data_IF_907887825684
#
_entry.id   IF_907887825684
#
_cell.length_a   1.000
_cell.length_b   1.000
_cell.length_c   1.000
_cell.angle_alpha   90.00
_cell.angle_beta   90.00
_cell.angle_gamma   90.00
#
_symmetry.space_group_name_H-M   'P 1'
#
loop_
_entity.id
_entity.type
_entity.pdbx_description
1 polymer ?
#
# COMPACT_ATOMS: atom_id res chain seq x y z
N UNK A 1 -39.91 -25.15 -8.40
CA UNK A 1 -39.78 -23.83 -8.84
C UNK A 1 -38.96 -22.73 -8.58
N UNK A 2 -38.17 -22.29 -7.73
CA UNK A 2 -36.84 -21.46 -7.29
C UNK A 2 -35.93 -22.33 -7.94
N UNK A 3 -35.84 -23.02 -7.23
CA UNK A 3 -34.74 -24.22 -7.94
C UNK A 3 -34.69 -24.20 -9.60
N UNK A 4 -35.35 -24.52 -10.03
CA UNK A 4 -35.60 -25.02 -11.21
C UNK A 4 -35.40 -23.63 -12.28
N UNK A 5 -35.78 -22.34 -11.46
CA UNK A 5 -35.44 -21.30 -12.11
C UNK A 5 -34.33 -20.73 -12.31
N UNK A 6 -33.53 -21.57 -11.24
CA UNK A 6 -32.06 -21.50 -10.65
C UNK A 6 -31.09 -22.20 -11.86
N UNK A 7 -31.74 -23.35 -12.16
CA UNK A 7 -30.83 -23.80 -13.36
C UNK A 7 -31.13 -23.60 -14.26
N UNK A 8 -32.39 -22.93 -14.93
CA UNK A 8 -32.80 -22.38 -16.42
C UNK A 8 -31.79 -21.61 -16.12
N UNK A 9 -31.73 -20.55 -15.44
CA UNK A 9 -30.76 -19.29 -15.32
C UNK A 9 -29.41 -19.77 -15.74
N UNK A 10 -28.71 -20.72 -15.21
CA UNK A 10 -27.46 -21.15 -15.20
C UNK A 10 -27.28 -21.93 -16.81
N UNK A 11 -28.27 -22.33 -17.26
CA UNK A 11 -28.55 -22.77 -19.14
C UNK A 11 -28.72 -21.27 -20.10
N UNK A 12 -29.07 -20.26 -19.35
CA UNK A 12 -29.45 -18.91 -19.80
C UNK A 12 -27.70 -18.96 -19.96
N UNK A 13 -27.31 -18.51 -19.06
CA UNK A 13 -25.50 -18.34 -19.58
C UNK A 13 -24.74 -19.17 -20.20
N UNK A 14 -25.08 -20.25 -20.02
CA UNK A 14 -24.17 -20.95 -21.21
C UNK A 14 -24.68 -20.50 -22.82
N UNK A 15 -26.09 -20.43 -22.78
CA UNK A 15 -26.38 -19.89 -23.98
C UNK A 15 -25.68 -18.73 -24.61
N UNK A 16 -25.63 -17.88 -23.82
CA UNK A 16 -25.13 -16.75 -23.78
C UNK A 16 -23.90 -16.48 -23.38
N UNK A 17 -23.11 -17.04 -23.77
CA UNK A 17 -21.50 -17.29 -22.53
C UNK A 17 -21.00 -15.94 -23.59
N UNK A 18 -20.89 -15.37 -24.82
CA UNK A 18 -20.15 -14.54 -25.28
C UNK A 18 -21.00 -13.30 -24.66
N UNK A 19 -22.10 -12.75 -24.59
CA UNK A 19 -22.39 -11.61 -23.68
C UNK A 19 -22.35 -12.11 -22.51
N UNK A 20 -22.09 -13.09 -21.82
CA UNK A 20 -21.51 -13.04 -19.88
C UNK A 20 -19.85 -12.81 -19.81
N UNK A 21 -19.70 -13.19 -20.59
CA UNK A 21 -17.59 -12.87 -20.64
C UNK A 21 -17.59 -11.18 -21.47
N UNK A 22 -18.21 -10.85 -22.27
CA UNK A 22 -18.03 -9.31 -22.81
C UNK A 22 -18.04 -8.39 -21.59
N UNK A 23 -19.56 -8.65 -21.01
CA UNK A 23 -20.07 -7.74 -19.76
C UNK A 23 -19.45 -8.14 -18.07
N UNK A 24 -18.68 -9.41 -18.13
CA UNK A 24 -17.60 -9.65 -17.24
C UNK A 24 -16.49 -9.00 -17.59
N UNK A 25 -15.71 -8.92 -18.31
CA UNK A 25 -14.91 -7.82 -18.71
C UNK A 25 -14.70 -6.51 -18.81
N UNK A 26 -16.05 -5.67 -19.75
CA UNK A 26 -16.48 -4.49 -18.80
C UNK A 26 -16.43 -4.25 -17.56
N UNK A 27 -17.06 -5.36 -16.61
CA UNK A 27 -17.18 -4.93 -15.08
C UNK A 27 -15.69 -5.01 -14.48
N UNK A 28 -14.98 -5.82 -14.56
CA UNK A 28 -13.62 -5.83 -14.71
C UNK A 28 -12.88 -5.21 -14.96
N UNK A 29 -12.64 -4.59 -16.41
CA UNK A 29 -11.97 -3.29 -16.57
C UNK A 29 -12.55 -2.11 -15.67
N UNK A 30 -13.82 -1.62 -15.03
CA UNK A 30 -13.54 -0.72 -14.84
C UNK A 30 -13.49 -0.79 -12.83
N UNK A 31 -13.85 -1.89 -12.42
CA UNK A 31 -13.15 -2.63 -11.17
C UNK A 31 -11.90 -2.13 -10.71
N UNK A 32 -10.88 -2.99 -11.68
CA UNK A 32 -9.45 -2.77 -11.52
C UNK A 32 -9.38 -1.55 -11.59
N UNK A 33 -9.62 -1.00 -12.52
CA UNK A 33 -9.31 1.06 -12.76
C UNK A 33 -9.29 1.91 -11.49
N UNK A 34 -10.50 1.12 -10.62
CA UNK A 34 -11.23 2.16 -9.76
C UNK A 34 -10.22 1.40 -8.68
N UNK A 35 -10.19 0.28 -8.34
CA UNK A 35 -9.42 -0.51 -7.32
C UNK A 35 -8.10 0.04 -7.09
N UNK A 36 -7.54 -0.22 -8.44
CA UNK A 36 -6.02 0.30 -8.28
C UNK A 36 -5.39 1.63 -7.91
N UNK A 37 -6.56 2.71 -8.72
CA UNK A 37 -5.94 4.29 -8.25
C UNK A 37 -7.10 4.71 -7.29
N UNK A 38 -7.68 3.86 -6.34
CA UNK A 38 -7.86 4.08 -5.27
C UNK A 38 -6.93 4.01 -4.44
N UNK A 39 -6.01 2.60 -4.45
CA UNK A 39 -4.67 2.80 -4.02
C UNK A 39 -4.04 3.18 -3.87
N UNK A 40 -3.36 3.50 -4.99
CA UNK A 40 -2.27 4.73 -5.19
C UNK A 40 -2.80 5.88 -4.67
N UNK A 41 -3.83 6.13 -5.06
CA UNK A 41 -3.97 7.81 -4.22
C UNK A 41 -3.93 7.58 -2.36
N UNK A 42 -4.65 6.61 -2.06
CA UNK A 42 -4.32 5.79 -0.27
C UNK A 42 -3.23 5.86 -0.03
N UNK A 43 -2.00 5.22 -0.81
CA UNK A 43 -0.74 5.35 -0.61
C UNK A 43 0.00 6.57 -0.56
N UNK A 44 -0.63 7.27 -1.71
CA UNK A 44 0.51 8.57 -2.11
C UNK A 44 -0.33 9.59 -0.35
N UNK A 45 -1.12 9.64 -0.22
CA UNK A 45 -1.97 10.54 0.90
C UNK A 45 -1.49 9.89 2.39
N UNK A 46 -0.93 8.35 2.69
CA UNK A 46 -0.64 8.19 3.69
C UNK A 46 1.32 8.86 3.48
N UNK A 47 1.70 8.51 2.45
CA UNK A 47 2.99 8.95 2.19
C UNK A 47 2.96 10.49 2.16
N UNK A 48 2.40 11.41 2.16
CA UNK A 48 2.09 12.80 2.11
C UNK A 48 1.62 13.27 3.63
N UNK A 49 1.85 12.37 4.71
CA UNK A 49 1.40 12.74 6.01
C UNK A 49 3.02 13.11 6.62
N UNK A 50 4.08 12.52 6.14
CA UNK A 50 5.11 12.30 6.80
C UNK A 50 5.88 13.49 6.95
N UNK A 51 6.21 14.04 7.85
CA UNK A 51 6.98 15.39 8.07
C UNK A 51 8.11 14.78 8.01
N UNK A 52 9.10 15.23 6.77
CA UNK A 52 10.49 15.05 6.84
C UNK A 52 11.37 15.93 7.35
N UNK A 53 12.12 15.81 8.49
CA UNK A 53 12.93 16.81 8.83
C UNK A 53 14.64 15.90 8.15
N UNK A 54 15.11 16.99 7.79
CA UNK A 54 16.62 16.49 7.33
C UNK A 54 17.58 17.39 7.71
N UNK A 55 18.71 17.46 8.20
CA UNK A 55 20.01 18.06 8.58
C UNK A 55 20.69 17.76 7.40
N UNK A 56 21.36 18.86 6.84
CA UNK A 56 22.38 18.78 5.92
C UNK A 56 23.80 19.87 6.90
N UNK A 57 24.81 19.57 6.41
CA UNK A 57 25.95 19.70 7.10
C UNK A 57 26.28 20.79 5.71
N UNK A 58 26.45 22.03 6.51
CA UNK A 58 27.27 23.51 5.54
C UNK A 58 28.46 23.55 6.39
N UNK A 59 29.32 23.49 5.51
CA UNK A 59 30.94 23.68 5.43
C UNK A 59 31.10 24.91 6.02
N UNK A 60 31.57 25.38 6.96
CA UNK A 60 32.31 26.83 7.07
C UNK A 60 33.37 26.78 8.03
N UNK A 61 33.89 25.57 8.72
CA UNK A 61 35.16 25.11 8.76
C UNK A 61 35.07 23.47 8.55
N UNK A 62 36.32 22.96 8.42
CA UNK A 62 36.59 21.95 8.16
C UNK A 62 37.34 20.49 9.51
N UNK A 63 37.29 21.51 10.51
CA UNK A 63 37.72 21.22 11.71
C UNK A 63 36.72 21.00 12.73
N UNK A 64 36.19 20.19 13.63
CA UNK A 64 34.60 20.35 14.49
C UNK A 64 35.61 20.15 15.43
N UNK A 65 35.99 21.60 16.44
CA UNK A 65 36.99 21.46 17.56
C UNK A 65 36.44 20.85 19.05
N UNK A 66 34.77 20.98 18.88
CA UNK A 66 33.90 20.85 20.16
C UNK A 66 33.21 18.91 19.78
N UNK A 67 33.66 18.37 18.87
CA UNK A 67 33.82 16.95 18.28
C UNK A 67 33.49 15.97 19.94
N UNK A 68 33.65 16.08 20.77
CA UNK A 68 33.28 14.87 21.73
C UNK A 68 32.71 15.67 22.74
N UNK A 69 31.82 17.03 22.53
CA UNK A 69 30.60 17.61 23.27
C UNK A 69 29.35 17.31 22.09
N UNK A 70 29.43 17.63 20.71
CA UNK A 70 28.27 17.20 20.02
C UNK A 70 27.82 15.88 19.39
N UNK A 71 29.22 15.27 20.12
CA UNK A 71 28.63 13.36 20.37
C UNK A 71 27.94 13.36 21.49
N UNK A 72 28.75 13.35 22.85
CA UNK A 72 27.51 13.50 23.59
C UNK A 72 26.41 13.97 23.70
N UNK A 73 26.15 15.53 22.74
CA UNK A 73 24.76 15.71 22.81
C UNK A 73 23.65 14.71 21.77
N UNK A 74 24.49 14.19 21.07
CA UNK A 74 24.03 13.62 19.76
C UNK A 74 23.47 12.30 20.79
N UNK A 75 24.21 11.52 21.53
CA UNK A 75 23.92 10.30 21.90
C UNK A 75 22.90 10.34 23.09
N UNK A 76 23.20 11.29 23.94
CA UNK A 76 21.82 11.56 24.84
C UNK A 76 20.42 11.69 23.91
N UNK A 77 20.90 12.63 23.12
CA UNK A 77 19.10 12.58 22.57
C UNK A 77 18.67 11.32 21.75
N UNK A 78 19.36 10.60 21.11
CA UNK A 78 19.43 9.36 20.40
C UNK A 78 18.82 8.25 21.42
N UNK A 79 19.56 8.73 22.37
CA UNK A 79 18.57 7.77 24.01
C UNK A 79 17.59 7.78 24.48
N UNK A 80 17.03 9.35 24.09
CA UNK A 80 15.79 9.79 24.10
C UNK A 80 14.71 8.85 23.06
N UNK A 81 14.74 9.34 21.40
CA UNK A 81 14.65 9.35 20.45
C UNK A 81 15.19 9.10 19.35
N UNK A 82 14.41 9.42 18.18
CA UNK A 82 15.41 9.42 16.63
C UNK A 82 16.23 8.05 15.94
N UNK A 83 16.05 7.98 15.20
CA UNK A 83 16.62 6.86 14.45
C UNK A 83 18.03 7.30 13.41
N UNK A 84 18.75 6.72 13.10
CA UNK A 84 19.62 6.85 12.40
C UNK A 84 20.56 5.33 11.82
N UNK A 85 21.33 5.50 10.80
CA UNK A 85 21.58 4.38 10.29
C UNK A 85 23.37 4.56 9.67
N UNK A 86 24.69 4.36 10.33
CA UNK A 86 25.99 4.88 9.95
C UNK A 86 26.51 3.67 9.97
N UNK A 87 28.29 3.85 9.28
CA UNK A 87 29.17 2.76 9.27
C UNK A 87 30.22 3.31 10.33
N UNK A 88 30.87 2.51 10.68
CA UNK A 88 32.00 3.15 11.95
C UNK A 88 33.28 2.21 11.03
N UNK A 89 34.19 2.89 10.59
CA UNK A 89 35.64 2.70 10.17
C UNK A 89 36.16 1.46 11.38
N UNK A 90 36.52 1.93 12.33
CA UNK A 90 37.02 1.06 13.90
C UNK A 90 35.78 0.09 13.89
N UNK A 91 34.94 -0.12 13.69
CA UNK A 91 33.78 -1.35 14.16
C UNK A 91 33.84 -2.42 12.73
N UNK A 92 34.07 -1.60 11.46
CA UNK A 92 34.09 -2.43 10.46
C UNK A 92 35.75 -2.87 10.41
N UNK A 93 36.75 -2.30 10.74
CA UNK A 93 37.93 -3.27 10.98
C UNK A 93 38.20 -3.72 11.76
N UNK A 94 37.85 -3.45 13.38
CA UNK A 94 37.82 -4.50 14.35
C UNK A 94 37.17 -6.05 14.44
N UNK A 95 36.25 -6.13 13.62
CA UNK A 95 35.48 -7.06 12.93
C UNK A 95 35.74 -7.97 11.62
N UNK A 96 36.30 -7.04 10.85
CA UNK A 96 36.88 -7.52 9.59
C UNK A 96 35.55 -7.91 8.67
N UNK A 97 34.53 -7.09 8.90
CA UNK A 97 33.16 -7.43 7.86
C UNK A 97 32.29 -5.83 7.65
N UNK A 98 31.94 -5.65 6.42
CA UNK A 98 30.93 -4.90 6.56
C UNK A 98 29.92 -4.70 7.74
N UNK A 99 29.68 -3.97 8.38
CA UNK A 99 28.42 -3.72 9.34
C UNK A 99 27.83 -1.92 9.06
N UNK A 100 26.89 -2.68 8.73
CA UNK A 100 25.77 -0.97 9.13
C UNK A 100 25.20 -1.32 10.60
N UNK A 101 25.45 0.06 10.86
CA UNK A 101 24.87 0.56 12.67
C UNK A 101 23.71 1.16 12.69
N UNK A 102 22.79 0.44 13.58
CA UNK A 102 21.23 1.39 13.47
C UNK A 102 21.36 1.86 14.95
N UNK A 103 21.06 3.03 15.10
CA UNK A 103 20.39 3.55 16.70
C UNK A 103 19.21 3.87 16.40
N UNK A 104 18.41 3.15 16.82
CA UNK A 104 17.30 3.96 17.19
C UNK A 104 16.49 2.38 18.21
N UNK A 105 15.34 2.52 18.76
CA UNK A 105 14.07 1.34 18.88
C UNK A 105 13.53 0.63 17.52
N UNK A 106 14.38 0.09 17.00
CA UNK A 106 13.67 -0.70 15.85
C UNK A 106 13.76 -2.14 16.14
N UNK A 107 13.23 -2.84 17.15
CA UNK A 107 12.99 -3.95 17.39
C UNK A 107 11.55 -3.41 18.17
N UNK A 108 10.28 -4.08 18.12
CA UNK A 108 8.81 -3.86 18.62
C UNK A 108 8.56 -4.07 19.83
N UNK A 109 9.54 -5.36 20.21
CA UNK A 109 9.69 -5.26 21.94
C UNK A 109 11.35 -5.76 22.65
N UNK A 110 11.73 -5.30 22.23
CA UNK A 110 13.58 -5.01 23.08
C UNK A 110 14.02 -3.14 23.35
N UNK A 111 14.61 -3.13 24.48
CA UNK A 111 14.86 -2.16 24.89
C UNK A 111 16.39 -1.73 24.09
N UNK A 112 17.09 -2.82 23.36
CA UNK A 112 17.82 -2.59 22.82
C UNK A 112 17.68 -1.33 21.31
N UNK A 113 18.75 -0.77 21.23
CA UNK A 113 18.14 0.31 20.92
C UNK A 113 19.62 0.93 19.57
N UNK A 114 20.63 -0.54 19.54
CA UNK A 114 22.04 -0.65 18.58
C UNK A 114 21.51 -1.86 17.70
N UNK A 115 21.45 -1.82 16.39
CA UNK A 115 21.60 -3.19 15.96
C UNK A 115 22.53 -3.01 14.81
N UNK A 116 22.90 -4.16 14.55
CA UNK A 116 23.87 -4.32 13.57
C UNK A 116 23.28 -5.10 11.98
N UNK A 117 23.59 -4.51 11.13
CA UNK A 117 22.86 -5.38 9.80
C UNK A 117 24.31 -5.58 9.30
N UNK A 118 24.37 -6.81 8.96
CA UNK A 118 25.69 -7.56 7.70
C UNK A 118 24.70 -8.27 6.43
N UNK A 119 25.93 -8.67 5.22
CA UNK A 119 25.33 -9.36 4.92
C UNK A 119 25.32 -10.96 5.35
N UNK A 120 24.29 -11.56 4.75
CA UNK A 120 23.57 -12.95 4.99
C UNK A 120 25.01 -13.60 5.28
N UNK A 121 26.11 -13.52 3.70
CA UNK A 121 26.80 -13.98 3.45
C UNK A 121 28.10 -14.39 4.81
N UNK A 122 28.23 -13.05 5.00
CA UNK A 122 28.87 -13.08 6.39
C UNK A 122 28.63 -13.33 7.69
N UNK A 123 27.45 -14.14 7.36
CA UNK A 123 26.66 -14.40 8.99
C UNK A 123 27.77 -15.46 10.27
N UNK A 124 28.43 -16.53 8.93
CA UNK A 124 28.93 -17.61 9.25
C UNK A 124 30.65 -17.23 9.97
N UNK A 125 31.01 -16.13 9.32
CA UNK A 125 32.05 -16.00 9.59
C UNK A 125 32.34 -14.89 11.16
N UNK A 126 30.75 -14.17 10.93
CA UNK A 126 30.89 -13.11 11.89
C UNK A 126 30.52 -13.91 13.23
N UNK A 127 29.59 -15.45 13.13
CA UNK A 127 29.45 -15.87 14.38
C UNK A 127 30.93 -17.16 15.25
N UNK A 128 31.79 -16.96 14.22
CA UNK A 128 32.86 -17.32 14.47
C UNK A 128 33.69 -16.65 15.50
N UNK A 129 34.01 -15.50 15.14
CA UNK A 129 34.52 -14.39 16.10
C UNK A 129 33.87 -13.68 17.31
N UNK A 130 32.13 -13.73 16.81
CA UNK A 130 31.51 -13.25 18.40
C UNK A 130 30.68 -14.49 18.61
N UNK A 131 30.90 -14.72 19.82
CA UNK A 131 29.85 -16.36 20.63
C UNK A 131 28.89 -15.79 20.98
N UNK A 132 28.28 -14.24 20.94
CA UNK A 132 26.90 -14.09 22.10
C UNK A 132 26.22 -13.15 21.26
N UNK A 133 26.26 -13.03 20.21
CA UNK A 133 25.66 -12.87 18.66
C UNK A 133 24.38 -13.73 18.89
N UNK A 134 22.92 -12.60 18.58
CA UNK A 134 21.44 -13.06 18.52
C UNK A 134 21.02 -12.66 17.54
N UNK A 135 20.80 -13.24 16.90
CA UNK A 135 19.80 -13.02 15.00
C UNK A 135 18.38 -12.65 15.35
N UNK A 136 18.03 -11.33 15.17
CA UNK A 136 17.20 -11.18 15.13
C UNK A 136 15.91 -11.22 14.03
N UNK A 137 14.88 -12.15 14.08
CA UNK A 137 14.02 -12.34 13.11
C UNK A 137 13.14 -10.97 12.68
N UNK A 138 12.74 -11.40 11.01
CA UNK A 138 12.01 -9.97 10.69
C UNK A 138 10.78 -9.61 11.09
N UNK A 139 10.46 -10.40 11.50
CA UNK A 139 8.72 -10.36 12.01
C UNK A 139 8.99 -9.58 13.06
N UNK A 140 10.20 -10.05 14.36
CA UNK A 140 10.45 -8.83 15.31
C UNK A 140 11.17 -7.64 15.11
N UNK A 141 11.18 -7.25 13.91
CA UNK A 141 11.37 -5.49 13.22
C UNK A 141 10.20 -4.83 12.95
N UNK A 142 10.45 -3.28 12.89
CA UNK A 142 9.46 -2.61 12.99
C UNK A 142 9.87 -1.89 11.63
N UNK A 143 9.13 -2.61 10.48
CA UNK A 143 9.41 -1.96 9.49
C UNK A 143 9.10 -0.35 8.73
N UNK A 144 8.13 0.38 9.71
CA UNK A 144 7.71 1.70 9.47
C UNK A 144 9.19 2.28 9.68
N UNK A 145 9.96 2.37 11.40
CA UNK A 145 11.26 3.23 11.46
C UNK A 145 12.31 2.40 10.55
N UNK A 146 12.09 1.33 9.78
CA UNK A 146 13.32 1.11 9.08
C UNK A 146 13.08 2.22 8.02
N UNK A 147 11.99 1.81 7.25
CA UNK A 147 11.57 2.86 6.22
C UNK A 147 11.81 4.09 6.79
N UNK A 148 12.03 4.86 7.61
CA UNK A 148 12.22 6.06 7.89
C UNK A 148 13.78 6.49 7.77
N UNK A 149 14.66 5.36 8.13
CA UNK A 149 15.80 5.60 7.73
C UNK A 149 16.37 4.73 6.45
N UNK A 150 15.35 4.95 5.32
CA UNK A 150 15.38 4.78 4.62
C UNK A 150 15.68 3.41 4.00
N UNK A 151 15.15 2.33 4.54
CA UNK A 151 15.62 0.36 4.51
C UNK A 151 14.12 0.27 3.89
N UNK A 152 13.94 -0.14 3.17
CA UNK A 152 13.37 -1.11 3.11
C UNK A 152 13.11 -2.75 3.04
N UNK A 153 12.54 -3.13 4.18
CA UNK A 153 12.38 -4.60 4.19
C UNK A 153 11.73 -5.24 4.13
N UNK A 154 10.91 -4.79 3.02
CA UNK A 154 10.28 -5.89 2.16
C UNK A 154 11.05 -5.95 0.61
N UNK A 155 11.28 -5.26 0.06
CA UNK A 155 12.48 -5.30 -0.95
C UNK A 155 13.96 -5.99 -0.70
N UNK A 156 14.40 -5.30 0.31
CA UNK A 156 15.62 -5.40 1.08
C UNK A 156 16.46 -6.91 1.68
N UNK A 157 15.11 -7.31 2.29
CA UNK A 157 15.73 -8.79 2.51
C UNK A 157 15.71 -9.75 2.66
N UNK A 158 16.25 -9.82 0.86
CA UNK A 158 17.08 -10.91 0.73
C UNK A 158 18.37 -11.45 0.99
N UNK A 159 19.18 -10.35 1.49
CA UNK A 159 20.94 -10.40 1.42
C UNK A 159 21.26 -9.67 2.70
N UNK A 160 20.51 -8.97 3.99
CA UNK A 160 20.71 -8.46 4.90
C UNK A 160 20.47 -9.13 6.28
N UNK A 161 21.24 -9.70 7.41
CA UNK A 161 20.91 -10.09 8.63
C UNK A 161 21.06 -9.14 9.91
N UNK A 162 20.18 -8.85 10.22
CA UNK A 162 20.14 -8.25 12.01
C UNK A 162 20.32 -9.01 13.03
N UNK A 163 21.25 -8.69 13.64
CA UNK A 163 22.21 -8.48 14.79
C UNK A 163 21.86 -7.95 15.76
N UNK A 164 21.16 -8.60 17.28
CA UNK A 164 21.35 -7.94 18.47
C UNK A 164 22.49 -7.75 19.19
N UNK A 165 23.16 -6.52 19.19
CA UNK A 165 24.75 -6.23 19.92
C UNK A 165 23.98 -6.10 21.46
N UNK A 166 25.42 -7.11 22.12
CA UNK A 166 25.47 -7.25 23.82
C UNK A 166 25.63 -5.80 24.54
N UNK A 167 25.22 -5.72 25.40
CA UNK A 167 24.94 -4.03 26.32
C UNK A 167 26.39 -3.36 26.44
N UNK A 168 27.13 -3.69 25.73
CA UNK A 168 28.55 -2.80 26.22
C UNK A 168 28.67 -1.92 24.81
N UNK A 169 27.65 -1.59 24.26
CA UNK A 169 27.85 -0.57 23.17
C UNK A 169 26.86 -0.09 23.13
N UNK A 170 26.83 0.95 24.00
CA UNK A 170 25.76 1.56 24.39
C UNK A 170 25.10 3.42 24.40
N UNK A 171 27.26 3.96 24.08
CA UNK A 171 27.20 4.99 23.34
C UNK A 171 27.32 4.93 22.21
N UNK A 172 27.54 6.51 21.76
CA UNK A 172 28.25 6.93 20.41
C UNK A 172 30.01 6.92 20.34
N UNK A 173 30.50 6.70 21.22
CA UNK A 173 31.95 6.93 22.24
C UNK A 173 32.11 5.38 21.73
N UNK A 174 31.58 4.24 22.05
CA UNK A 174 32.27 3.06 21.96
C UNK A 174 32.39 2.60 20.59
N UNK A 175 31.98 3.42 19.46
CA UNK A 175 32.13 3.63 18.06
C UNK A 175 32.84 3.97 17.70
N UNK A 176 33.68 4.81 18.70
CA UNK A 176 34.87 5.78 18.06
C UNK A 176 34.93 6.81 16.73
N UNK A 177 33.79 7.18 16.71
CA UNK A 177 33.45 7.86 15.46
C UNK A 177 34.22 9.11 14.94
N UNK A 178 34.68 8.91 13.26
CA UNK A 178 35.83 9.97 12.90
C UNK A 178 34.60 11.38 12.76
N UNK A 179 35.14 12.77 13.04
CA UNK A 179 34.10 13.37 12.47
C UNK A 179 33.08 13.62 10.90
N UNK A 180 33.98 12.86 9.96
CA UNK A 180 33.03 12.49 8.98
C UNK A 180 31.71 11.80 9.02
N UNK A 181 31.64 10.59 10.13
CA UNK A 181 31.18 9.66 10.48
C UNK A 181 30.11 10.19 11.02
N UNK A 182 30.39 11.10 12.11
CA UNK A 182 29.54 11.80 13.07
C UNK A 182 28.57 12.99 12.16
N UNK A 183 29.00 13.46 11.64
CA UNK A 183 28.46 14.28 10.03
C UNK A 183 27.39 13.17 10.10
N UNK A 184 27.74 12.54 9.03
CA UNK A 184 26.88 11.39 8.26
C UNK A 184 25.75 10.76 9.17
N UNK A 185 26.15 10.65 10.64
CA UNK A 185 24.97 10.14 11.50
C UNK A 185 24.19 10.74 12.08
N UNK A 186 24.84 12.42 11.96
CA UNK A 186 23.88 13.30 11.96
C UNK A 186 23.08 13.97 10.89
N UNK A 187 23.43 13.90 9.73
CA UNK A 187 22.67 14.10 8.11
C UNK A 187 21.61 12.52 8.13
N UNK A 188 22.28 11.67 8.10
CA UNK A 188 21.49 10.45 8.62
C UNK A 188 20.03 10.32 9.57
N UNK A 189 20.23 11.40 10.40
CA UNK A 189 19.17 10.93 11.66
C UNK A 189 18.01 11.49 11.35
N UNK A 190 17.02 10.84 11.69
CA UNK A 190 15.55 11.11 10.94
C UNK A 190 14.28 11.14 12.68
N UNK A 191 13.16 11.24 12.32
CA UNK A 191 13.05 11.38 13.76
C UNK A 191 11.29 11.11 13.10
N UNK A 192 10.70 10.40 14.09
CA UNK A 192 8.68 9.92 13.60
C UNK A 192 8.27 11.34 13.99
N UNK A 193 7.04 11.16 13.39
CA UNK A 193 5.79 12.20 13.70
C UNK A 193 5.26 12.67 15.25
N UNK A 194 5.49 11.52 16.00
CA UNK A 194 5.25 11.46 17.17
C UNK A 194 6.18 12.80 18.01
N UNK A 195 7.99 12.05 17.78
CA UNK A 195 8.78 13.00 18.33
C UNK A 195 8.85 14.05 17.85
N UNK A 196 8.65 14.60 16.78
CA UNK A 196 8.53 15.55 16.03
C UNK A 196 7.56 16.92 16.91
N UNK A 197 6.64 16.23 17.22
CA UNK A 197 5.09 16.85 17.92
C UNK A 197 5.66 16.80 18.97
N UNK A 198 7.10 16.39 19.94
CA UNK A 198 7.47 16.59 21.17
C UNK A 198 8.21 17.18 20.81
N UNK A 199 9.26 18.10 19.93
CA UNK A 199 9.59 18.91 19.75
C UNK A 199 11.34 18.39 20.07
N UNK A 200 11.75 17.26 19.91
CA UNK A 200 13.02 16.90 19.94
C UNK A 200 13.62 17.03 18.51
N UNK A 201 13.02 17.81 17.92
CA UNK A 201 14.17 18.28 16.28
C UNK A 201 14.84 19.32 17.07
N UNK A 202 13.81 19.87 18.06
CA UNK A 202 14.29 21.47 18.60
C UNK A 202 15.16 21.04 19.59
N UNK A 203 15.47 19.93 20.45
CA UNK A 203 16.01 19.31 21.12
C UNK A 203 17.31 19.31 20.55
N UNK A 204 17.36 18.43 19.42
CA UNK A 204 18.42 17.83 18.41
C UNK A 204 19.39 19.23 17.56
N UNK A 205 18.32 20.18 17.10
CA UNK A 205 19.10 21.30 16.66
C UNK A 205 20.08 21.81 17.93
N UNK A 206 19.67 21.81 19.39
CA UNK A 206 20.74 22.20 20.36
C UNK A 206 21.62 21.97 20.42
N UNK A 207 21.46 20.07 20.30
CA UNK A 207 22.92 20.07 20.71
C UNK A 207 23.67 19.96 19.34
N UNK A 208 23.41 19.85 18.24
CA UNK A 208 24.34 20.40 17.28
C UNK A 208 24.83 21.68 17.01
N UNK A 209 24.51 22.99 17.33
CA UNK A 209 24.56 24.34 17.51
C UNK A 209 25.49 25.00 17.83
N UNK A 210 26.40 23.99 18.74
CA UNK A 210 27.72 24.50 19.09
C UNK A 210 28.74 23.96 17.97
N UNK A 211 28.23 23.15 17.02
CA UNK A 211 29.34 22.31 15.98
C UNK A 211 29.80 23.96 15.13
N UNK A 212 31.12 23.61 15.30
CA UNK A 212 31.85 24.68 14.05
C UNK A 212 31.53 24.32 12.85
N UNK A 213 30.32 23.54 12.68
CA UNK A 213 29.71 22.46 11.43
C UNK A 213 28.54 22.98 11.47
N UNK A 214 28.08 24.51 10.85
CA UNK A 214 27.22 24.81 10.53
C UNK A 214 25.92 23.78 10.14
N UNK A 215 24.54 22.43 11.20
CA UNK A 215 23.93 22.02 10.42
C UNK A 215 22.69 22.81 10.00
N UNK A 216 22.18 22.45 8.78
CA UNK A 216 20.52 23.69 8.69
C UNK A 216 19.66 22.77 8.34
N UNK A 217 18.85 22.97 9.39
CA UNK A 217 17.58 21.62 9.46
C UNK A 217 16.76 22.21 7.72
N UNK A 218 16.66 21.42 7.00
CA UNK A 218 15.24 20.95 5.95
C UNK A 218 14.44 20.23 6.42
N UNK A 219 13.18 21.11 6.55
CA UNK A 219 11.88 20.12 6.37
C UNK A 219 11.12 20.54 4.97
N UNK A 220 11.31 18.68 4.44
CA UNK A 220 10.69 18.58 3.31
C UNK A 220 9.25 18.26 3.93
N UNK A 221 8.33 18.90 3.17
CA UNK A 221 7.09 18.75 3.06
C UNK A 221 7.29 17.39 2.04
N UNK A 222 7.29 16.57 2.26
CA UNK A 222 7.16 15.19 1.22
C UNK A 222 5.97 15.17 1.23
N UNK A 223 5.97 15.27 -0.56
CA UNK A 223 4.50 14.81 -1.43
C UNK A 223 3.09 15.63 -1.14
N UNK A 224 3.31 16.84 -1.12
CA UNK A 224 2.54 17.51 -1.95
C UNK A 224 2.14 17.47 -3.11
N UNK A 225 3.15 17.79 -4.24
CA UNK A 225 3.88 17.45 -5.45
C UNK A 225 3.57 16.12 -6.02
N UNK A 226 3.38 15.26 -5.60
CA UNK A 226 2.73 13.83 -5.89
C UNK A 226 1.85 13.61 -5.31
N UNK A 227 0.60 14.27 -4.55
CA UNK A 227 -0.71 13.60 -4.63
C UNK A 227 -1.53 14.68 -5.34
N UNK A 228 -0.95 16.22 -5.62
CA UNK A 228 -1.14 17.23 -6.78
C UNK A 228 -1.17 16.21 -7.87
N UNK A 229 -0.06 15.41 -8.21
CA UNK A 229 -0.04 14.89 -9.82
C UNK A 229 -0.70 14.08 -10.19
N UNK A 230 -1.11 13.23 -8.60
CA UNK A 230 -1.91 12.37 -9.07
C UNK A 230 -3.33 12.38 -8.97
N UNK A 231 -3.80 13.34 -8.36
CA UNK A 231 -5.44 14.12 -8.55
C UNK A 231 -5.46 14.63 -9.93
N UNK A 232 -4.61 15.50 -10.43
CA UNK A 232 -4.36 16.35 -11.70
C UNK A 232 -4.94 15.17 -12.96
N UNK A 233 -3.77 14.54 -12.98
CA UNK A 233 -3.57 13.74 -13.90
C UNK A 233 -4.14 12.51 -13.83
N UNK A 234 -3.68 11.71 -12.54
CA UNK A 234 -4.36 9.96 -13.08
C UNK A 234 -6.08 10.24 -12.84
N UNK A 235 -6.31 11.32 -11.36
CA UNK A 235 -8.17 10.70 -11.85
C UNK A 235 -8.39 11.75 -12.05
N UNK A 236 -7.86 12.51 -13.67
CA UNK A 236 -8.67 12.98 -14.49
C UNK A 236 -8.62 12.31 -15.47
N UNK A 237 -7.81 11.57 -15.28
CA UNK A 237 -7.67 9.62 -16.27
C UNK A 237 -9.02 8.81 -16.37
N UNK A 238 -9.02 9.14 -14.87
CA UNK A 238 -9.88 7.90 -14.69
C UNK A 238 -11.28 8.44 -14.69
N UNK A 239 -11.59 9.67 -14.49
CA UNK A 239 -12.55 10.13 -14.48
C UNK A 239 -13.35 10.57 -16.18
N UNK A 240 -12.23 10.41 -17.41
CA UNK A 240 -12.58 9.86 -18.64
C UNK A 240 -12.69 8.45 -19.03
N UNK A 241 -12.23 7.53 -18.41
CA UNK A 241 -12.35 5.58 -18.56
C UNK A 241 -13.88 5.60 -17.58
N UNK A 242 -14.19 6.33 -16.67
CA UNK A 242 -15.27 6.43 -15.76
C UNK A 242 -16.82 7.17 -17.01
N UNK A 243 -16.57 7.85 -17.68
CA UNK A 243 -17.31 8.73 -18.70
C UNK A 243 -17.41 7.35 -19.55
N UNK A 244 -16.38 7.01 -20.69
CA UNK A 244 -16.17 5.96 -21.22
C UNK A 244 -16.86 4.70 -21.29
N UNK A 245 -16.63 4.28 -19.60
CA UNK A 245 -17.05 3.11 -19.26
C UNK A 245 -18.75 3.03 -19.05
N UNK A 246 -19.30 4.37 -18.73
CA UNK A 246 -20.73 4.94 -18.64
C UNK A 246 -21.69 4.84 -20.01
N UNK A 247 -20.99 5.47 -21.56
CA UNK A 247 -21.10 5.43 -22.45
C UNK A 247 -21.21 3.80 -22.87
N UNK A 248 -20.23 3.29 -23.10
CA UNK A 248 -20.03 1.91 -23.57
C UNK A 248 -20.93 0.85 -21.97
N UNK A 249 -21.51 1.04 -21.28
CA UNK A 249 -22.00 0.14 -20.43
C UNK A 249 -23.87 0.62 -21.02
N UNK A 250 -23.72 1.90 -21.20
CA UNK A 250 -25.33 2.14 -21.72
C UNK A 250 -25.69 1.37 -23.11
N UNK A 251 -24.62 1.47 -23.88
CA UNK A 251 -25.08 1.00 -25.42
C UNK A 251 -25.08 -0.45 -24.86
N UNK A 252 -23.71 -1.18 -23.93
CA UNK A 252 -24.23 -2.28 -23.97
C UNK A 252 -25.53 -2.92 -23.45
N UNK A 253 -26.08 -2.77 -22.20
CA UNK A 253 -27.54 -2.63 -21.55
C UNK A 253 -28.65 -2.53 -22.50
N UNK A 254 -28.49 -1.21 -23.51
CA UNK A 254 -29.71 -1.34 -24.29
C UNK A 254 -29.38 -2.02 -25.41
N UNK A 255 -28.47 -3.09 -25.84
CA UNK A 255 -28.41 -3.93 -26.67
C UNK A 255 -29.22 -5.47 -26.22
N UNK A 256 -28.10 -5.52 -24.96
CA UNK A 256 -28.76 -6.70 -23.89
C UNK A 256 -30.14 -6.80 -23.89
N UNK A 257 -30.98 -5.58 -23.42
CA UNK A 257 -32.14 -5.39 -23.71
C UNK A 257 -32.76 -5.89 -24.28
N UNK A 258 -32.66 -5.17 -25.70
CA UNK A 258 -33.50 -5.56 -26.88
C UNK A 258 -33.94 -6.93 -27.15
N UNK A 259 -32.42 -7.58 -27.01
CA UNK A 259 -32.35 -9.10 -26.78
C UNK A 259 -32.71 -10.23 -25.93
N UNK A 260 -32.81 -9.56 -24.73
CA UNK A 260 -33.41 -9.95 -23.57
C UNK A 260 -35.10 -9.72 -23.49
N UNK A 261 -35.20 -9.15 -24.29
CA UNK A 261 -37.04 -8.54 -24.24
C UNK A 261 -37.56 -9.55 -25.27
N UNK A 262 -37.24 -9.86 -26.53
CA UNK A 262 -37.22 -10.86 -27.28
C UNK A 262 -37.69 -12.14 -27.10
N UNK A 263 -36.52 -12.71 -25.64
CA UNK A 263 -36.36 -14.01 -25.53
C UNK A 263 -37.66 -14.22 -24.37
N UNK A 264 -37.50 -12.93 -23.35
CA UNK A 264 -39.09 -13.07 -21.85
C UNK A 264 -40.09 -12.74 -23.15
N UNK A 265 -40.77 -12.03 -24.00
CA UNK A 265 -41.88 -12.38 -24.83
C UNK A 265 -42.09 -13.95 -25.18
N UNK A 266 -40.52 -14.58 -25.78
CA UNK A 266 -41.39 -15.83 -25.98
C UNK A 266 -41.41 -17.19 -24.76
N UNK A 267 -40.75 -16.25 -23.48
CA UNK A 267 -41.47 -17.23 -22.39
C UNK A 267 -42.67 -17.12 -21.64
N UNK A 268 -42.81 -15.53 -21.61
CA UNK A 268 -44.10 -15.29 -21.28
C UNK A 268 -45.44 -15.95 -22.09
N UNK A 269 -45.14 -16.04 -23.12
CA UNK A 269 -46.25 -17.11 -24.27
C UNK A 269 -45.85 -18.43 -23.87
N UNK A 270 -44.58 -19.01 -23.52
CA UNK A 270 -44.30 -20.07 -23.30
C UNK A 270 -45.27 -20.74 -21.68
N UNK A 271 -45.80 -19.33 -21.06
CA UNK A 271 -46.74 -19.21 -19.29
C UNK A 271 -45.38 -19.15 -18.48
N UNK A 272 -43.80 -18.64 -18.70
CA UNK A 272 -43.65 -17.85 -17.39
C UNK A 272 -44.22 -16.99 -16.71
N UNK A 273 -43.70 -16.57 -15.75
CA UNK A 273 -44.49 -15.16 -14.91
C UNK A 273 -42.58 -14.66 -14.74
N UNK A 274 -43.09 -13.22 -14.84
CA UNK A 274 -42.62 -12.13 -14.57
C UNK A 274 -41.10 -12.16 -13.68
N UNK A 275 -41.67 -13.34 -12.34
CA UNK A 275 -41.21 -13.55 -11.20
C UNK A 275 -40.11 -14.57 -11.54
N UNK A 276 -40.10 -15.44 -12.76
CA UNK A 276 -39.32 -16.54 -12.63
C UNK A 276 -38.17 -16.03 -13.80
N UNK A 277 -38.64 -14.87 -14.66
CA UNK A 277 -37.87 -14.09 -15.62
C UNK A 277 -36.88 -13.32 -14.51
N UNK A 278 -37.68 -12.33 -14.09
CA UNK A 278 -36.55 -11.92 -12.87
C UNK A 278 -35.51 -13.10 -12.06
N UNK A 279 -35.65 -13.84 -11.34
CA UNK A 279 -34.78 -14.94 -10.62
C UNK A 279 -33.90 -15.52 -11.70
N UNK A 280 -34.20 -15.96 -12.79
CA UNK A 280 -33.09 -16.09 -14.15
C UNK A 280 -32.43 -15.23 -13.97
N UNK A 281 -32.46 -13.91 -14.45
CA UNK A 281 -32.00 -12.53 -14.36
C UNK A 281 -30.81 -12.50 -13.52
N UNK A 282 -31.19 -12.21 -12.20
CA UNK A 282 -30.42 -12.47 -11.01
C UNK A 282 -29.42 -13.38 -11.24
N UNK A 283 -29.46 -14.49 -11.24
CA UNK A 283 -28.62 -15.82 -11.34
C UNK A 283 -27.17 -15.58 -12.62
N UNK A 284 -27.82 -14.50 -13.32
CA UNK A 284 -27.16 -14.13 -14.39
C UNK A 284 -25.81 -12.76 -13.97
N UNK A 285 -26.73 -11.64 -13.45
CA UNK A 285 -26.10 -10.64 -12.33
C UNK A 285 -25.11 -11.16 -11.26
N UNK A 286 -25.73 -11.79 -10.01
CA UNK A 286 -25.12 -12.79 -9.19
C UNK A 286 -23.56 -13.41 -9.91
N UNK A 287 -23.89 -14.25 -11.13
CA UNK A 287 -22.64 -15.15 -11.93
C UNK A 287 -21.68 -13.58 -11.89
N UNK A 288 -21.45 -12.95 -12.39
CA UNK A 288 -20.96 -11.76 -13.00
C UNK A 288 -20.38 -11.06 -11.70
N UNK A 289 -21.05 -10.66 -10.79
CA UNK A 289 -20.62 -10.04 -9.66
C UNK A 289 -19.99 -11.45 -8.72
N UNK A 290 -19.81 -12.36 -8.70
CA UNK A 290 -18.85 -13.22 -8.19
C UNK A 290 -17.85 -13.75 -9.02
N UNK A 291 -17.90 -13.91 -9.89
CA UNK A 291 -16.89 -14.21 -10.82
C UNK A 291 -15.49 -12.64 -10.73
N UNK A 292 -16.38 -11.03 -10.75
CA UNK A 292 -15.36 -10.46 -11.05
C UNK A 292 -14.72 -10.17 -9.78
N UNK A 293 -15.52 -10.59 -8.05
CA UNK A 293 -15.14 -10.78 -6.93
C UNK A 293 -13.74 -11.05 -6.97
N UNK A 294 -14.33 -12.58 -7.67
CA UNK A 294 -12.85 -13.58 -7.63
C UNK A 294 -11.78 -12.96 -8.18
N UNK A 295 -11.59 -12.37 -9.35
CA UNK A 295 -10.42 -12.23 -9.95
C UNK A 295 -9.88 -11.08 -9.52
N UNK A 296 -10.46 -10.30 -8.67
CA UNK A 296 -9.79 -8.51 -8.43
C UNK A 296 -9.64 -9.14 -7.21
N UNK A 297 -9.76 -10.03 -6.41
CA UNK A 297 -9.34 -10.73 -5.04
C UNK A 297 -8.20 -11.55 -5.16
N UNK A 298 -8.27 -12.41 -6.66
CA UNK A 298 -7.10 -12.93 -6.91
C UNK A 298 -6.06 -12.25 -7.15
N UNK A 299 -5.99 -11.26 -8.02
CA UNK A 299 -5.35 -10.26 -8.41
C UNK A 299 -4.46 -9.74 -6.94
N UNK A 300 -5.45 -9.24 -5.87
CA UNK A 300 -4.66 -9.08 -4.80
C UNK A 300 -4.09 -10.11 -3.74
N UNK A 301 -3.97 -11.38 -4.39
CA UNK A 301 -3.86 -12.57 -3.41
C UNK A 301 -4.49 -12.36 -2.33
N UNK A 302 -5.68 -12.40 -1.82
CA UNK A 302 -6.90 -12.36 -0.98
C UNK A 302 -6.46 -11.74 0.13
N UNK A 303 -5.82 -10.24 0.02
CA UNK A 303 -5.40 -9.93 1.10
C UNK A 303 -6.42 -9.05 1.52
N UNK A 304 -6.31 -8.86 3.11
CA UNK A 304 -7.72 -8.17 3.50
C UNK A 304 -7.33 -6.80 3.87
N UNK A 305 -7.37 -6.11 2.11
CA UNK A 305 -6.84 -4.44 2.32
C UNK A 305 -8.03 -3.82 2.23
N UNK A 306 -7.43 -2.49 1.59
CA UNK A 306 -8.67 -1.53 0.96
C UNK A 306 -8.97 -1.70 -0.59
N UNK A 307 -8.44 -2.32 -0.87
CA UNK A 307 -8.94 -3.18 -2.43
C UNK A 307 -10.00 -4.33 -2.25
N UNK A 308 -9.65 -5.11 -1.50
CA UNK A 308 -10.64 -5.99 -0.56
C UNK A 308 -12.20 -5.51 -0.46
N UNK A 309 -11.85 -4.57 0.60
CA UNK A 309 -13.32 -3.88 1.07
C UNK A 309 -13.91 -2.72 -0.12
N UNK A 310 -13.11 -2.29 -1.20
CA UNK A 310 -13.33 -1.40 -2.17
C UNK A 310 -14.64 -2.49 -3.22
N UNK A 311 -13.54 -3.78 -3.26
CA UNK A 311 -13.99 -4.67 -4.50
C UNK A 311 -15.41 -4.91 -4.11
N UNK A 312 -15.66 -5.47 -2.68
CA UNK A 312 -17.37 -5.67 -1.81
C UNK A 312 -18.05 -4.67 -2.55
N UNK A 313 -17.72 -3.26 -1.90
CA UNK A 313 -18.56 -2.15 -2.83
C UNK A 313 -18.73 -2.27 -3.65
N UNK A 314 -18.14 -2.61 -4.74
CA UNK A 314 -18.19 -2.33 -5.84
C UNK A 314 -19.05 -3.25 -6.74
N UNK A 315 -18.89 -4.49 -6.24
CA UNK A 315 -19.76 -5.67 -6.48
C UNK A 315 -21.45 -5.45 -6.34
N UNK A 316 -21.41 -4.95 -4.91
CA UNK A 316 -23.05 -4.55 -4.28
C UNK A 316 -23.15 -3.39 -5.53
N UNK A 317 -22.71 -2.22 -5.23
CA UNK A 317 -23.20 -1.15 -6.19
C UNK A 317 -23.46 -2.19 -8.04
N UNK A 318 -23.03 -2.63 -8.13
CA UNK A 318 -23.04 -2.84 -9.38
C UNK A 318 -24.59 -4.33 -9.92
N UNK A 319 -24.44 -5.06 -8.42
CA UNK A 319 -25.62 -6.00 -8.78
C UNK A 319 -27.13 -4.48 -8.28
N UNK A 320 -26.64 -3.96 -7.17
CA UNK A 320 -28.39 -2.99 -7.09
C UNK A 320 -28.34 -2.40 -8.62
N UNK A 321 -27.53 -2.09 -9.16
CA UNK A 321 -27.96 -1.09 -10.67
C UNK A 321 -28.17 -1.97 -11.39
N UNK A 322 -27.79 -3.13 -11.91
CA UNK A 322 -28.51 -4.26 -12.66
C UNK A 322 -29.74 -4.77 -12.75
N UNK A 323 -30.43 -5.07 -11.16
CA UNK A 323 -31.95 -5.53 -10.86
C UNK A 323 -32.60 -4.86 -10.88
N UNK A 324 -31.69 -3.68 -10.64
CA UNK A 324 -32.93 -2.10 -10.60
C UNK A 324 -33.23 -1.96 -12.12
N UNK A 325 -32.37 -1.84 -12.90
CA UNK A 325 -32.46 -2.25 -14.39
C UNK A 325 -33.60 -2.98 -15.07
N UNK A 326 -33.03 -4.44 -14.63
CA UNK A 326 -33.85 -5.28 -14.47
C UNK A 326 -35.08 -4.87 -14.18
N UNK A 327 -35.66 -4.57 -13.20
CA UNK A 327 -36.98 -4.74 -12.25
C UNK A 327 -37.78 -3.63 -13.25
N UNK A 328 -37.31 -2.50 -13.08
CA UNK A 328 -37.88 -1.10 -13.75
C UNK A 328 -38.15 -1.63 -15.40
N UNK A 329 -37.64 -2.62 -16.45
CA UNK A 329 -37.76 -3.35 -17.67
C UNK A 329 -39.45 -4.01 -17.12
N UNK A 330 -39.12 -4.84 -16.27
CA UNK A 330 -40.50 -5.90 -16.43
C UNK A 330 -41.69 -5.24 -15.98
N UNK A 331 -41.54 -4.12 -15.50
CA UNK A 331 -42.51 -2.64 -14.47
C UNK A 331 -43.05 -2.34 -15.64
N UNK A 332 -42.29 -1.30 -16.62
CA UNK A 332 -42.44 -0.55 -17.44
C UNK A 332 -43.01 -0.60 -19.05
N UNK A 333 -42.67 -2.25 -19.13
CA UNK A 333 -43.41 -2.66 -20.78
C UNK A 333 -44.48 -3.84 -20.01
N UNK A 334 -45.41 -3.30 -21.20
CA UNK A 334 -46.77 -4.16 -20.95
C UNK A 334 -46.67 -5.27 -21.99
N UNK A 335 -45.56 -6.50 -22.00
CA UNK A 335 -45.33 -7.71 -22.22
C UNK A 335 -46.36 -8.09 -23.09
N UNK A 336 -47.69 -8.46 -22.41
CA UNK A 336 -48.42 -9.23 -23.37
C UNK A 336 -49.26 -8.46 -24.53
N UNK A 337 -49.12 -6.82 -24.39
CA UNK A 337 -50.07 -6.30 -26.00
C UNK A 337 -49.33 -5.93 -26.96
N UNK A 338 -49.08 -7.52 -28.25
CA UNK A 338 -48.74 -7.19 -29.47
C UNK A 338 -49.18 -8.09 -30.02
N UNK A 339 -50.57 -8.67 -29.49
CA UNK A 339 -51.03 -9.38 -30.64
C UNK A 339 -52.74 -9.70 -30.57
N UNK A 340 -52.43 -8.39 -31.30
CA UNK A 340 -54.00 -7.80 -32.29
C UNK A 340 -53.83 -8.28 -33.48
N UNK A 341 -54.80 -9.56 -34.64
CA UNK A 341 -54.66 -10.27 -35.74
C UNK A 341 -54.02 -9.48 -36.77
N UNK A 342 -53.02 -10.05 -37.22
CA UNK A 342 -53.22 -10.51 -38.72
C UNK A 342 -54.19 -11.33 -39.01
N UNK A 343 -55.37 -10.89 -39.83
CA UNK A 343 -56.05 -11.26 -40.28
C UNK A 343 -55.91 -11.38 -41.83
#
# INVERSE_FOLDING_TARGET
MVIDNIKLGFRDIKRNTRIFILFGLLILSISVVLSFSTYALNLALKESKDTEVSYFAIPVSYEMKDFIKVEDGVDKLLKKGGYTKFVSEYVNEEKGIFIQIFIGKFQKSSENRVLFAINSEDLELFKQKEKTLKVVSADELDKIKFKTVGVDLEIDDDNLVFLEVAKKETSLSDFKLNPAELKDLIEGTKFTDKELKNGLDEEFEKAILNSDIVFKKHINSVNMTDVDFILKYIYFYVFLLLLAFLLSFGIFIKNLYKRLLREYKIHIICGATKKSIFIRNSVFVLSLAVFNFMIINFLNRFNYDIIFFLNIGLNIVFVLLLEFVILNMLIREDLSTTLMGGE
#
